data_IF_710641509407
#
_entry.id   IF_710641509407
#
_cell.length_a   1.000
_cell.length_b   1.000
_cell.length_c   1.000
_cell.angle_alpha   90.00
_cell.angle_beta   90.00
_cell.angle_gamma   90.00
#
_symmetry.space_group_name_H-M   'P 1'
#
loop_
_entity.id
_entity.type
_entity.pdbx_description
1 polymer ?
#
# COMPACT_ATOMS: atom_id res chain seq x y z
N UNK A 1 -3.91 12.84 -8.65
CA UNK A 1 -3.70 14.88 -9.28
C UNK A 1 -2.67 15.13 -9.10
N UNK A 2 -1.97 15.27 -9.66
CA UNK A 2 -1.11 15.60 -9.53
C UNK A 2 -0.65 17.06 -9.21
N UNK A 3 -0.34 17.82 -8.02
CA UNK A 3 -0.39 18.88 -7.91
C UNK A 3 0.80 19.82 -9.29
N UNK A 4 0.16 21.23 -9.49
CA UNK A 4 1.29 21.93 -10.57
C UNK A 4 2.13 22.80 -9.26
N UNK A 5 3.26 22.25 -9.54
CA UNK A 5 4.59 22.20 -8.58
C UNK A 5 4.53 23.95 -9.31
N UNK A 6 4.86 25.05 -8.60
CA UNK A 6 5.42 26.16 -8.55
C UNK A 6 6.49 26.54 -8.28
N UNK A 7 7.73 26.34 -8.93
CA UNK A 7 8.69 26.58 -8.56
C UNK A 7 9.30 27.72 -8.07
N UNK A 8 9.00 28.21 -6.63
CA UNK A 8 9.68 28.93 -6.02
C UNK A 8 10.83 29.17 -5.86
N UNK A 9 11.39 30.06 -6.47
CA UNK A 9 12.89 30.55 -6.00
C UNK A 9 12.93 31.16 -5.13
N UNK A 10 12.80 30.50 -3.72
CA UNK A 10 13.36 30.84 -2.59
C UNK A 10 15.04 29.72 -2.10
N UNK A 11 15.66 30.13 -1.37
CA UNK A 11 16.32 28.89 -0.79
C UNK A 11 15.83 28.17 0.04
N UNK A 12 16.36 27.14 0.45
CA UNK A 12 15.69 26.10 0.77
C UNK A 12 16.28 26.72 2.51
N UNK A 13 14.94 26.10 3.87
CA UNK A 13 15.41 26.55 4.93
C UNK A 13 16.58 25.67 5.60
N UNK A 14 17.00 26.77 7.03
CA UNK A 14 18.49 26.22 7.38
C UNK A 14 18.37 24.96 7.80
N UNK A 15 16.98 24.21 8.59
CA UNK A 15 16.96 23.36 8.82
C UNK A 15 16.82 21.87 7.41
N UNK A 16 16.17 22.19 6.09
CA UNK A 16 16.05 21.07 5.68
C UNK A 16 17.85 21.26 4.64
N UNK A 17 18.58 22.77 4.33
CA UNK A 17 20.12 22.41 3.95
C UNK A 17 21.05 21.36 5.00
N UNK A 18 20.26 21.39 6.52
CA UNK A 18 21.26 20.58 7.43
C UNK A 18 20.66 19.01 6.86
N UNK A 19 19.55 18.69 6.82
CA UNK A 19 18.93 17.31 6.53
C UNK A 19 19.69 17.34 5.23
N UNK A 20 19.92 17.97 3.96
CA UNK A 20 20.18 17.23 2.92
C UNK A 20 21.80 17.30 3.37
N UNK A 21 22.62 17.93 3.52
CA UNK A 21 24.15 18.06 4.61
C UNK A 21 24.46 16.54 5.00
N UNK A 22 23.25 16.22 5.95
CA UNK A 22 23.37 15.23 6.94
C UNK A 22 23.81 13.68 6.16
N UNK A 23 22.47 13.56 4.72
CA UNK A 23 21.90 12.70 4.25
C UNK A 23 23.13 12.30 2.99
N UNK A 24 23.49 13.39 2.44
CA UNK A 24 25.27 13.24 1.64
C UNK A 24 25.81 12.81 2.34
N UNK A 25 26.29 13.63 3.36
CA UNK A 25 27.26 12.75 3.90
C UNK A 25 27.49 11.08 4.53
N UNK A 26 26.15 11.21 4.92
CA UNK A 26 25.74 9.50 5.07
C UNK A 26 26.07 8.74 4.03
N UNK A 27 25.84 9.01 2.64
CA UNK A 27 25.33 8.19 1.63
C UNK A 27 27.31 8.13 1.00
N UNK A 28 27.81 9.21 1.22
CA UNK A 28 29.36 9.41 1.22
C UNK A 28 30.21 8.38 2.41
N UNK A 29 29.58 7.50 3.33
CA UNK A 29 30.26 7.19 4.32
C UNK A 29 31.16 5.97 4.02
N UNK A 30 32.26 5.56 4.30
CA UNK A 30 33.31 4.67 3.77
C UNK A 30 33.66 3.70 5.08
N UNK A 31 32.68 3.79 6.00
CA UNK A 31 32.61 2.77 7.11
C UNK A 31 31.78 2.55 7.63
N UNK A 32 31.37 1.32 8.87
CA UNK A 32 30.23 1.60 9.65
C UNK A 32 30.32 2.46 11.27
N UNK A 33 31.71 2.73 11.26
CA UNK A 33 31.89 3.84 12.44
C UNK A 33 31.40 5.15 11.69
N UNK A 34 31.34 5.45 11.04
CA UNK A 34 30.91 7.00 10.07
C UNK A 34 29.80 6.71 9.64
N UNK A 35 29.06 5.94 9.26
CA UNK A 35 27.38 5.54 9.07
C UNK A 35 27.25 5.95 10.32
N UNK A 36 27.33 5.38 11.64
CA UNK A 36 26.52 5.61 12.86
C UNK A 36 26.63 6.99 13.41
N UNK A 37 27.88 7.62 13.04
CA UNK A 37 27.85 9.16 13.42
C UNK A 37 26.77 9.61 12.64
N UNK A 38 26.68 9.71 11.60
CA UNK A 38 26.01 10.47 10.77
C UNK A 38 24.35 9.77 11.02
N UNK A 39 23.96 8.71 11.29
CA UNK A 39 22.90 8.21 11.34
C UNK A 39 22.45 8.59 12.70
N UNK A 40 23.02 8.77 13.34
CA UNK A 40 22.96 9.40 14.86
C UNK A 40 22.39 10.91 14.60
N UNK A 41 23.01 11.67 13.85
CA UNK A 41 22.48 13.12 13.80
C UNK A 41 21.41 13.50 12.47
N UNK A 42 21.28 12.09 11.67
CA UNK A 42 19.97 12.49 10.93
C UNK A 42 19.21 12.17 11.68
N UNK A 43 19.04 11.21 12.11
CA UNK A 43 17.90 10.70 13.14
C UNK A 43 17.46 12.19 14.10
N UNK A 44 18.25 12.29 14.78
CA UNK A 44 17.92 13.96 16.06
C UNK A 44 17.52 14.76 14.87
N UNK A 45 18.06 15.21 14.08
CA UNK A 45 17.55 16.43 13.01
C UNK A 45 15.96 16.17 12.77
N UNK A 46 15.79 14.98 11.77
CA UNK A 46 14.36 14.29 11.69
C UNK A 46 13.60 14.32 13.08
N UNK A 47 13.46 13.72 14.37
CA UNK A 47 12.87 13.70 15.26
C UNK A 47 12.25 15.09 15.42
N UNK A 48 13.44 16.36 15.58
CA UNK A 48 12.96 17.58 16.21
C UNK A 48 11.58 18.36 15.01
N UNK A 49 12.28 17.77 14.14
CA UNK A 49 11.49 17.93 12.98
C UNK A 49 9.84 17.57 13.06
N UNK A 50 10.19 16.09 13.14
CA UNK A 50 8.49 15.54 13.67
C UNK A 50 8.12 15.59 14.73
N UNK A 51 8.72 16.26 15.91
CA UNK A 51 8.25 16.84 17.15
C UNK A 51 7.18 18.14 16.70
N UNK A 52 8.00 18.94 15.94
CA UNK A 52 7.39 20.05 15.87
C UNK A 52 6.29 20.43 14.34
N UNK A 53 6.08 19.07 13.51
CA UNK A 53 4.84 19.27 12.94
C UNK A 53 5.42 19.73 12.02
N UNK A 54 6.89 20.29 11.15
CA UNK A 54 7.26 20.87 10.21
C UNK A 54 7.18 19.84 9.01
N UNK A 55 6.18 19.44 8.56
CA UNK A 55 6.37 18.81 7.19
C UNK A 55 6.94 18.82 5.78
N UNK A 56 6.97 20.64 6.02
CA UNK A 56 7.21 21.34 4.45
C UNK A 56 8.94 21.46 4.44
N UNK A 57 9.23 20.87 5.61
CA UNK A 57 10.96 21.25 6.04
C UNK A 57 11.37 19.93 5.32
N UNK A 58 10.82 18.74 5.76
CA UNK A 58 11.34 17.49 5.38
C UNK A 58 11.10 17.21 3.90
N UNK A 59 9.76 17.58 3.33
CA UNK A 59 9.63 17.48 1.89
C UNK A 59 10.56 18.56 1.15
N UNK A 60 10.94 19.55 1.58
CA UNK A 60 12.02 20.50 0.72
C UNK A 60 13.20 20.21 0.96
N UNK A 61 13.74 19.27 1.92
CA UNK A 61 15.03 18.23 1.53
C UNK A 61 14.89 16.97 0.46
N UNK A 62 14.27 16.45 0.38
CA UNK A 62 13.39 15.11 -0.22
C UNK A 62 13.34 16.02 -1.85
N UNK A 63 12.54 16.97 -2.07
CA UNK A 63 12.27 17.82 -3.73
C UNK A 63 14.03 18.46 -4.09
N UNK A 64 14.78 18.30 -3.13
CA UNK A 64 16.11 19.21 -3.25
C UNK A 64 17.02 18.32 -3.52
N UNK A 65 17.43 17.15 -3.17
CA UNK A 65 18.04 15.74 -3.04
C UNK A 65 17.62 15.20 -4.76
N UNK A 66 16.21 14.46 -4.64
CA UNK A 66 15.99 14.39 -5.89
C UNK A 66 15.84 15.22 -7.23
N UNK A 67 15.90 16.76 -7.04
CA UNK A 67 16.11 17.67 -7.67
C UNK A 67 17.65 17.87 -8.65
N UNK A 68 18.77 17.35 -7.62
CA UNK A 68 19.92 16.71 -7.75
C UNK A 68 20.57 15.64 -8.24
N UNK A 69 19.73 14.58 -8.09
CA UNK A 69 19.85 12.96 -8.28
C UNK A 69 21.06 12.90 -7.42
N UNK A 70 21.05 13.33 -6.35
CA UNK A 70 21.63 12.84 -5.20
C UNK A 70 21.60 11.56 -4.47
N UNK A 71 22.53 10.77 -4.37
CA UNK A 71 22.75 9.84 -3.41
C UNK A 71 21.86 9.45 -2.10
N UNK A 72 21.87 10.90 -1.47
CA UNK A 72 21.35 11.30 -0.15
C UNK A 72 20.27 11.48 -0.31
N UNK A 73 19.36 11.35 -1.42
CA UNK A 73 17.75 11.06 -1.31
C UNK A 73 16.89 9.55 -0.44
N UNK A 74 17.92 8.38 -1.26
CA UNK A 74 17.26 7.37 -0.60
C UNK A 74 17.59 7.43 0.76
N UNK A 75 18.46 7.63 1.53
CA UNK A 75 18.83 7.72 2.76
C UNK A 75 18.51 8.58 3.62
N UNK A 76 17.83 9.92 3.26
CA UNK A 76 17.09 10.77 4.20
C UNK A 76 15.54 10.42 3.94
N UNK A 77 14.98 9.36 2.75
CA UNK A 77 13.59 9.18 2.69
C UNK A 77 13.62 8.22 3.75
N UNK A 78 14.56 6.84 3.56
CA UNK A 78 14.51 5.68 4.41
C UNK A 78 14.40 6.32 5.98
N UNK A 79 15.53 7.03 6.30
CA UNK A 79 15.64 7.45 7.61
C UNK A 79 13.82 8.52 8.35
N UNK A 80 13.39 8.68 7.31
CA UNK A 80 12.02 9.88 7.43
C UNK A 80 11.56 8.56 7.40
N UNK A 81 10.88 7.55 6.99
CA UNK A 81 9.95 6.84 7.07
C UNK A 81 10.34 5.94 8.19
N UNK A 82 11.29 5.70 8.92
CA UNK A 82 11.82 4.93 9.79
C UNK A 82 11.13 5.61 11.19
N UNK A 83 11.59 6.83 11.21
CA UNK A 83 11.84 7.70 12.08
C UNK A 83 10.06 8.45 12.00
N UNK A 84 9.68 7.99 11.02
CA UNK A 84 7.77 8.34 11.52
C UNK A 84 7.61 7.47 11.70
N UNK A 85 7.65 5.77 11.95
CA UNK A 85 7.16 4.98 12.11
C UNK A 85 7.72 4.08 13.30
N UNK A 86 8.69 4.79 14.02
CA UNK A 86 9.27 4.34 15.48
C UNK A 86 8.94 5.75 16.28
N UNK A 87 8.42 5.07 17.19
CA UNK A 87 7.82 6.08 18.08
C UNK A 87 8.71 6.52 19.49
N UNK A 88 9.90 6.58 18.88
CA UNK A 88 11.41 6.22 19.95
C UNK A 88 11.39 7.27 20.60
N UNK A 89 10.46 8.48 20.67
CA UNK A 89 10.72 9.15 22.27
C UNK A 89 9.74 8.90 23.26
N UNK A 90 8.83 7.85 22.78
CA UNK A 90 7.76 7.09 23.66
C UNK A 90 8.39 6.61 25.32
N UNK A 91 9.38 5.83 24.72
CA UNK A 91 9.67 4.82 26.19
C UNK A 91 11.55 4.66 25.80
N UNK A 92 12.27 5.13 26.08
CA UNK A 92 13.59 5.09 25.81
C UNK A 92 14.67 3.99 26.14
N UNK A 93 13.56 2.94 27.02
CA UNK A 93 13.87 1.40 26.79
C UNK A 93 13.11 0.55 26.12
N UNK A 94 12.74 1.14 25.39
CA UNK A 94 11.90 0.03 24.35
C UNK A 94 12.12 0.53 22.94
N UNK A 95 12.16 -0.31 22.07
CA UNK A 95 12.16 -0.05 20.25
C UNK A 95 10.36 -0.18 20.31
N UNK A 96 9.94 0.73 19.71
CA UNK A 96 8.42 0.92 19.08
C UNK A 96 8.00 0.75 17.87
N UNK A 97 7.40 0.35 17.37
CA UNK A 97 7.22 0.61 15.72
C UNK A 97 5.76 0.15 15.50
N UNK A 98 5.39 1.21 14.59
CA UNK A 98 4.12 1.28 13.83
C UNK A 98 4.54 0.14 12.52
N UNK A 99 3.24 -0.90 12.79
CA UNK A 99 3.03 -1.86 12.17
C UNK A 99 1.41 -1.77 10.91
N UNK A 100 1.73 -2.42 10.09
CA UNK A 100 0.29 -2.54 8.94
C UNK A 100 -0.26 -3.89 8.84
N UNK A 101 -1.01 -4.42 8.76
CA UNK A 101 -1.27 -5.59 8.44
C UNK A 101 -2.26 -5.61 7.27
N UNK A 102 -1.90 -5.10 5.84
CA UNK A 102 -3.08 -5.50 4.78
C UNK A 102 -3.81 -6.49 4.34
N UNK A 103 -4.75 -6.23 3.86
CA UNK A 103 -5.83 -6.53 3.75
C UNK A 103 -6.13 -6.58 2.32
N UNK A 104 -6.15 -7.11 1.13
CA UNK A 104 -6.75 -7.42 -0.58
C UNK A 104 -7.84 -8.04 -0.26
N UNK A 105 -8.99 -7.16 -0.71
CA UNK A 105 -10.13 -7.36 -0.69
C UNK A 105 -11.13 -7.36 -2.14
N UNK A 106 -11.80 -8.35 -2.43
CA UNK A 106 -12.73 -7.56 -3.91
C UNK A 106 -14.30 -7.96 -3.60
N UNK A 107 -14.85 -7.33 -3.61
CA UNK A 107 -16.41 -7.50 -3.67
C UNK A 107 -17.22 -6.95 -4.40
N UNK A 108 -18.39 -7.44 -5.17
CA UNK A 108 -19.40 -6.43 -6.01
C UNK A 108 -20.07 -5.49 -5.46
N UNK A 109 -19.87 -5.32 -4.05
CA UNK A 109 -20.60 -4.54 -2.69
C UNK A 109 -19.23 -3.65 -2.67
N UNK A 110 -19.59 -2.94 -1.58
CA UNK A 110 -18.48 -1.82 -1.06
C UNK A 110 -17.49 -2.70 -0.33
N UNK A 111 -16.42 -2.50 0.02
CA UNK A 111 -15.13 -2.86 0.38
C UNK A 111 -15.58 -2.12 2.12
N UNK A 112 -16.18 -3.03 3.15
CA UNK A 112 -16.15 -2.26 4.48
C UNK A 112 -14.95 -1.44 5.23
N UNK A 113 -14.74 -0.38 5.44
CA UNK A 113 -14.11 0.53 6.33
C UNK A 113 -14.64 0.28 7.70
N UNK A 114 -14.16 -0.22 8.97
CA UNK A 114 -15.39 -0.77 9.95
C UNK A 114 -14.84 -0.67 11.35
N UNK A 115 -15.53 -0.06 12.34
CA UNK A 115 -15.03 -0.31 13.77
C UNK A 115 -14.77 -1.84 14.01
N UNK A 116 -14.28 -2.24 15.00
CA UNK A 116 -13.64 -3.58 15.42
C UNK A 116 -14.35 -3.82 16.89
N UNK A 117 -14.65 -4.77 17.06
CA UNK A 117 -15.44 -5.29 18.65
C UNK A 117 -14.25 -6.05 19.27
N UNK A 118 -14.16 -5.16 20.43
CA UNK A 118 -13.55 -6.22 21.76
C UNK A 118 -12.71 -7.75 21.33
N UNK A 119 -14.37 -8.62 21.01
CA UNK A 119 -13.78 -9.57 21.38
C UNK A 119 -12.59 -10.25 19.60
N UNK A 120 -12.72 -9.17 18.71
CA UNK A 120 -12.46 -9.75 17.13
C UNK A 120 -11.18 -8.94 17.74
N UNK A 121 -10.63 -8.05 17.90
CA UNK A 121 -9.38 -7.12 18.46
C UNK A 121 -8.74 -8.27 19.26
N UNK A 122 -9.26 -9.02 20.33
CA UNK A 122 -8.19 -10.46 21.21
C UNK A 122 -8.05 -11.35 20.33
N UNK A 123 -9.37 -11.95 19.55
CA UNK A 123 -9.09 -12.99 18.26
C UNK A 123 -7.39 -12.44 17.31
N UNK A 124 -7.17 -11.28 17.08
CA UNK A 124 -6.90 -10.88 16.22
C UNK A 124 -5.19 -10.49 17.08
N UNK A 125 -5.24 -10.34 18.14
CA UNK A 125 -4.17 -10.12 19.44
C UNK A 125 -3.45 -11.53 19.27
N UNK A 126 -4.14 -12.78 19.33
CA UNK A 126 -3.93 -13.91 19.60
C UNK A 126 -3.22 -15.03 18.17
N UNK A 127 -3.48 -14.23 17.13
CA UNK A 127 -3.21 -14.62 15.76
C UNK A 127 -1.78 -14.04 15.72
N UNK A 128 -1.74 -12.47 15.86
CA UNK A 128 -0.23 -11.72 15.49
C UNK A 128 0.90 -12.24 16.49
N UNK A 129 0.45 -12.49 17.72
CA UNK A 129 1.38 -12.92 19.00
C UNK A 129 1.89 -14.30 18.22
N UNK A 130 0.88 -15.15 18.27
CA UNK A 130 1.26 -16.65 17.84
C UNK A 130 1.95 -17.15 16.87
N UNK A 131 1.88 -15.86 15.45
CA UNK A 131 2.59 -16.13 14.33
C UNK A 131 3.62 -15.45 13.69
N UNK A 132 2.96 -13.88 14.32
CA UNK A 132 3.99 -12.77 13.50
C UNK A 132 5.10 -12.25 14.22
N UNK A 133 4.56 -11.80 15.54
CA UNK A 133 4.91 -11.35 16.57
C UNK A 133 6.25 -12.26 17.24
N UNK A 134 7.22 -11.51 18.13
CA UNK A 134 8.20 -12.11 18.89
C UNK A 134 7.26 -12.73 20.02
N UNK A 135 8.09 -13.20 21.10
CA UNK A 135 7.33 -14.09 22.52
C UNK A 135 6.85 -12.91 23.28
N UNK A 136 7.99 -11.48 23.24
CA UNK A 136 8.02 -10.60 24.36
C UNK A 136 7.73 -9.66 23.99
N UNK A 137 6.82 -9.42 22.55
CA UNK A 137 6.68 -8.32 22.05
C UNK A 137 4.85 -8.08 22.93
N UNK A 138 5.13 -6.66 23.46
CA UNK A 138 4.01 -6.21 23.57
C UNK A 138 3.05 -5.08 22.29
N UNK A 139 1.72 -5.11 22.78
CA UNK A 139 0.57 -5.41 20.97
C UNK A 139 -0.43 -4.02 21.48
N UNK A 140 -0.71 -3.00 20.62
CA UNK A 140 -1.72 -2.16 21.10
C UNK A 140 -2.43 -2.17 19.36
N UNK A 141 -3.62 -2.79 19.20
CA UNK A 141 -3.98 -2.59 17.81
C UNK A 141 -5.43 -1.16 17.55
N UNK A 142 -5.11 -0.53 16.76
CA UNK A 142 -6.60 -0.05 16.24
C UNK A 142 -7.56 -0.56 16.30
N UNK A 143 -8.68 -0.32 17.21
CA UNK A 143 -9.93 -0.60 16.62
C UNK A 143 -10.95 -0.55 15.76
N UNK A 144 -10.07 -0.05 14.77
CA UNK A 144 -10.94 0.11 13.30
C UNK A 144 -9.98 -0.42 12.11
N UNK A 145 -10.42 -1.04 11.31
CA UNK A 145 -10.36 -1.22 10.24
C UNK A 145 -10.21 -0.34 8.92
N UNK A 146 -9.07 0.23 8.18
CA UNK A 146 -9.41 1.69 7.32
C UNK A 146 -8.97 1.17 6.07
N UNK A 147 -9.75 1.99 4.96
CA UNK A 147 -9.12 2.54 3.90
C UNK A 147 -7.89 2.57 3.48
N UNK A 148 -7.16 3.18 2.68
CA UNK A 148 -5.90 3.52 1.79
C UNK A 148 -6.39 5.49 2.38
N UNK A 149 -7.77 5.80 1.70
CA UNK A 149 -7.51 7.35 2.02
C UNK A 149 -7.72 7.77 4.17
N UNK A 150 -8.19 6.44 4.47
CA UNK A 150 -8.10 7.31 6.16
C UNK A 150 -6.85 7.02 7.03
N UNK A 151 -5.99 6.28 5.83
CA UNK A 151 -4.44 6.13 6.80
C UNK A 151 -3.69 7.46 7.08
N UNK A 152 -3.09 7.44 7.87
CA UNK A 152 -2.54 8.69 8.94
C UNK A 152 -1.68 9.27 7.17
N UNK A 153 -1.90 10.42 6.92
CA UNK A 153 -1.37 11.47 5.39
C UNK A 153 0.19 11.98 6.12
N UNK A 154 1.22 11.39 5.54
CA UNK A 154 2.45 12.38 5.62
C UNK A 154 3.21 11.68 6.64
N UNK A 155 4.20 12.65 6.69
CA UNK A 155 5.30 11.69 7.89
C UNK A 155 5.29 12.00 9.08
N UNK A 156 4.66 13.34 9.32
CA UNK A 156 4.56 13.64 10.77
C UNK A 156 2.89 13.42 11.53
N UNK A 157 2.12 13.22 10.25
CA UNK A 157 0.94 13.07 11.07
C UNK A 157 1.14 11.38 11.15
N UNK A 158 1.92 10.53 10.71
CA UNK A 158 2.42 8.98 11.06
C UNK A 158 3.21 8.91 12.34
N UNK A 159 3.97 9.87 12.29
CA UNK A 159 4.93 10.14 13.67
C UNK A 159 4.19 10.35 14.60
N UNK A 160 3.10 10.62 14.85
CA UNK A 160 2.12 11.07 15.57
C UNK A 160 1.33 10.01 15.92
N UNK A 161 0.37 9.13 15.23
CA UNK A 161 0.06 8.04 15.12
C UNK A 161 0.95 7.11 15.84
N UNK A 162 2.10 7.12 15.38
CA UNK A 162 2.54 5.80 16.43
C UNK A 162 2.91 6.30 17.44
N UNK A 163 3.21 7.47 17.79
CA UNK A 163 3.50 7.81 18.97
C UNK A 163 1.74 7.85 20.00
N UNK A 164 1.07 7.66 19.89
CA UNK A 164 -0.36 7.10 20.17
C UNK A 164 -0.25 5.65 20.17
N UNK A 165 -0.15 5.19 19.42
CA UNK A 165 -0.25 3.73 19.36
C UNK A 165 0.57 2.94 20.42
N UNK A 166 1.78 3.47 20.20
CA UNK A 166 2.98 2.63 21.32
C UNK A 166 2.79 3.40 22.62
N UNK A 167 2.07 4.46 22.89
CA UNK A 167 1.61 4.74 24.30
C UNK A 167 0.78 3.69 24.53
N UNK A 168 -0.06 3.20 24.12
CA UNK A 168 -1.17 2.60 24.10
C UNK A 168 -0.02 0.84 24.12
N UNK A 169 0.38 0.35 23.54
CA UNK A 169 1.12 -0.61 23.54
C UNK A 169 2.01 -1.20 24.60
N UNK A 170 3.22 -0.13 25.06
CA UNK A 170 3.64 -0.05 26.69
C UNK A 170 2.45 -0.13 27.50
N UNK A 171 1.64 0.40 27.73
CA UNK A 171 0.15 -0.10 28.45
C UNK A 171 -0.53 -1.25 28.34
N UNK A 172 -0.41 -2.18 27.30
CA UNK A 172 -0.73 -3.20 27.43
C UNK A 172 -2.30 -3.03 26.73
N UNK A 173 -2.52 -2.13 26.13
CA UNK A 173 -4.09 -1.68 25.91
C UNK A 173 -4.26 -1.15 24.48
N UNK A 174 -5.69 -1.48 23.86
CA UNK A 174 -5.79 -1.54 22.58
C UNK A 174 -6.43 0.18 22.09
N UNK A 175 -6.36 0.69 21.44
CA UNK A 175 -7.00 2.28 21.31
C UNK A 175 -7.75 2.15 20.14
N UNK A 176 -8.85 3.38 20.53
CA UNK A 176 -9.95 3.81 19.99
C UNK A 176 -9.74 4.83 19.11
N UNK A 177 -10.29 4.45 17.70
CA UNK A 177 -10.21 5.56 16.83
C UNK A 177 -11.38 6.44 16.22
N UNK A 178 -11.00 7.51 16.35
CA UNK A 178 -11.97 8.44 16.36
C UNK A 178 -12.62 8.51 15.18
N UNK A 179 -13.82 8.03 14.40
CA UNK A 179 -14.48 8.18 13.23
C UNK A 179 -15.10 9.02 12.48
N UNK A 180 -14.94 10.26 13.27
CA UNK A 180 -15.72 11.75 13.02
C UNK A 180 -15.41 12.33 12.12
N UNK A 181 -15.52 12.79 11.03
CA UNK A 181 -14.67 13.22 10.37
C UNK A 181 -13.72 12.56 9.03
N UNK A 182 -13.75 11.21 9.14
CA UNK A 182 -12.75 10.44 8.24
C UNK A 182 -13.35 10.76 6.89
N UNK A 183 -12.55 11.00 5.82
CA UNK A 183 -12.93 10.82 4.50
C UNK A 183 -13.72 9.75 4.25
N UNK A 184 -14.90 9.69 2.89
CA UNK A 184 -15.62 8.32 2.73
C UNK A 184 -14.72 8.01 1.71
N UNK A 185 -14.64 6.42 1.89
CA UNK A 185 -13.73 5.70 1.33
C UNK A 185 -14.58 5.23 -0.29
N UNK A 186 -13.77 5.70 -0.98
CA UNK A 186 -13.91 5.42 -2.72
C UNK A 186 -14.01 3.88 -3.03
N UNK A 187 -15.08 3.88 -4.05
CA UNK A 187 -16.07 2.24 -4.24
C UNK A 187 -15.25 1.73 -5.56
N UNK A 188 -14.25 0.56 -5.46
CA UNK A 188 -13.48 -0.04 -6.24
C UNK A 188 -13.88 -1.40 -6.13
N UNK A 189 -13.75 -2.31 -7.22
CA UNK A 189 -13.98 -3.29 -7.09
C UNK A 189 -13.15 -4.65 -6.29
N UNK A 190 -12.01 -3.94 -6.41
CA UNK A 190 -11.16 -4.42 -5.80
C UNK A 190 -9.66 -3.36 -4.99
N UNK A 191 -9.54 -3.30 -3.63
CA UNK A 191 -9.30 -2.50 -3.03
C UNK A 191 -8.56 -3.14 -1.64
N UNK A 192 -7.51 -1.82 -0.77
CA UNK A 192 -6.63 -2.38 0.36
C UNK A 192 -7.33 -2.06 1.36
N UNK A 193 -7.13 -3.10 2.99
CA UNK A 193 -7.87 -2.53 3.63
C UNK A 193 -6.55 -2.85 4.78
N UNK A 194 -6.61 -2.08 5.86
CA UNK A 194 -5.63 -2.08 6.43
C UNK A 194 -5.59 -2.31 8.01
N UNK A 195 -5.08 -2.96 9.10
CA UNK A 195 -5.24 -3.56 10.46
C UNK A 195 -4.05 -2.49 11.00
N UNK A 196 -3.99 -1.36 11.36
CA UNK A 196 -3.12 -0.70 11.97
C UNK A 196 -2.92 -1.09 13.55
N UNK A 197 -1.35 -1.20 13.89
CA UNK A 197 -1.20 -1.54 15.65
C UNK A 197 0.29 -0.85 15.79
N UNK A 198 0.47 -1.20 16.71
CA UNK A 198 1.97 -0.61 17.73
C UNK A 198 2.50 -1.53 18.03
N UNK A 199 3.87 -2.12 17.84
CA UNK A 199 4.60 -3.56 19.27
C UNK A 199 5.72 -2.62 19.84
N UNK A 200 6.17 -3.28 20.87
CA UNK A 200 6.59 -2.89 21.89
C UNK A 200 7.62 -3.70 22.12
N UNK A 201 9.01 -3.68 22.35
CA UNK A 201 9.47 -4.75 22.68
C UNK A 201 11.21 -3.82 23.51
N UNK A 202 11.93 -4.71 24.63
CA UNK A 202 13.14 -3.87 25.31
C UNK A 202 14.23 -4.01 23.87
N UNK A 203 14.85 -2.50 24.34
CA UNK A 203 15.72 -2.69 23.17
C UNK A 203 16.84 -3.39 22.81
N UNK A 204 16.56 -3.71 21.53
CA UNK A 204 17.25 -4.85 21.07
C UNK A 204 16.65 -5.84 20.90
N UNK A 205 15.24 -5.71 21.67
CA UNK A 205 14.72 -7.71 21.53
C UNK A 205 14.05 -7.73 20.13
N UNK A 206 14.13 -8.94 19.52
CA UNK A 206 13.25 -9.11 18.53
C UNK A 206 11.84 -8.64 18.47
N UNK A 207 11.27 -7.89 17.59
CA UNK A 207 9.70 -7.39 17.12
C UNK A 207 8.91 -8.57 16.80
N UNK A 208 9.40 -9.18 15.44
CA UNK A 208 8.98 -9.99 14.60
C UNK A 208 9.29 -11.64 14.87
N UNK A 209 8.08 -12.48 14.77
CA UNK A 209 8.77 -13.79 15.04
C UNK A 209 9.86 -14.67 13.86
N UNK A 210 9.99 -14.00 12.56
CA UNK A 210 11.16 -14.36 11.85
C UNK A 210 12.51 -13.73 12.56
N UNK A 211 12.29 -12.92 13.07
CA UNK A 211 13.61 -12.47 13.69
C UNK A 211 14.19 -13.28 15.07
N UNK A 212 13.45 -14.55 15.77
CA UNK A 212 13.95 -15.24 16.39
C UNK A 212 14.59 -16.56 16.21
N UNK A 213 15.71 -17.08 16.89
CA UNK A 213 16.32 -18.37 15.88
C UNK A 213 15.14 -19.66 15.29
N UNK A 214 14.24 -19.96 15.67
CA UNK A 214 13.51 -20.48 15.14
C UNK A 214 12.22 -20.19 14.25
N UNK A 215 12.48 -19.01 14.38
CA UNK A 215 11.57 -18.39 12.98
C UNK A 215 11.53 -18.61 11.91
N UNK A 216 10.21 -18.33 11.27
CA UNK A 216 9.93 -18.59 9.86
C UNK A 216 9.05 -17.05 8.88
N UNK A 217 9.43 -16.46 8.08
CA UNK A 217 8.96 -15.66 7.63
C UNK A 217 7.48 -15.69 6.93
N UNK A 218 8.26 -17.26 5.81
CA UNK A 218 6.76 -17.74 4.92
C UNK A 218 5.71 -18.16 5.75
N UNK A 219 6.21 -18.91 6.94
CA UNK A 219 5.22 -19.91 7.47
C UNK A 219 4.16 -18.61 8.28
N UNK A 220 5.37 -17.54 9.25
CA UNK A 220 4.34 -16.46 9.63
C UNK A 220 3.25 -16.09 8.56
N UNK A 221 3.47 -15.82 7.41
CA UNK A 221 2.51 -15.39 6.26
C UNK A 221 1.29 -16.42 6.04
N UNK A 222 1.83 -17.62 5.91
CA UNK A 222 0.98 -18.78 5.75
C UNK A 222 0.11 -18.80 6.71
N UNK A 223 0.11 -19.05 7.96
CA UNK A 223 -0.26 -19.09 9.23
C UNK A 223 -1.33 -17.79 9.54
N UNK A 224 -0.72 -16.31 9.23
CA UNK A 224 -1.49 -15.41 8.86
C UNK A 224 -2.25 -14.95 7.98
N UNK A 225 -2.68 -15.71 6.97
CA UNK A 225 -3.33 -16.00 5.97
C UNK A 225 -4.68 -16.87 6.40
N UNK A 226 -4.17 -17.90 6.76
CA UNK A 226 -4.86 -19.16 7.62
C UNK A 226 -5.50 -18.52 8.69
N UNK A 227 -5.30 -18.24 9.94
CA UNK A 227 -5.87 -17.99 10.90
C UNK A 227 -6.07 -16.69 10.97
N UNK A 228 -5.42 -16.11 10.65
CA UNK A 228 -5.84 -14.22 11.03
C UNK A 228 -6.38 -13.63 9.81
N UNK A 229 -6.74 -14.32 9.00
CA UNK A 229 -7.32 -14.45 7.78
C UNK A 229 -8.85 -14.64 7.82
N UNK A 230 -9.60 -16.15 8.60
CA UNK A 230 -10.52 -16.76 8.94
C UNK A 230 -11.01 -15.54 10.38
N UNK A 231 -10.28 -14.81 11.36
CA UNK A 231 -10.93 -14.01 12.20
C UNK A 231 -11.39 -12.40 11.25
N UNK A 232 -10.83 -12.42 10.46
CA UNK A 232 -10.78 -11.24 9.42
C UNK A 232 -12.58 -11.18 8.54
N UNK A 233 -12.37 -12.42 7.70
CA UNK A 233 -13.96 -12.95 6.81
C UNK A 233 -15.14 -12.47 7.26
N UNK A 234 -15.59 -12.28 9.08
CA UNK A 234 -16.59 -12.11 9.03
C UNK A 234 -17.25 -10.52 9.11
N UNK A 235 -15.92 -9.93 9.45
CA UNK A 235 -16.14 -8.55 9.04
C UNK A 235 -16.55 -7.61 7.41
N UNK A 236 -15.89 -8.57 6.92
CA UNK A 236 -16.14 -7.94 5.20
C UNK A 236 -16.71 -9.11 4.42
N UNK A 237 -18.30 -8.69 5.04
CA UNK A 237 -19.11 -10.43 3.96
C UNK A 237 -19.20 -9.77 2.59
N UNK A 238 -18.94 -10.81 2.04
CA UNK A 238 -19.54 -10.96 0.64
C UNK A 238 -17.72 -10.49 -0.38
N UNK A 239 -17.49 -10.50 0.54
CA UNK A 239 -15.47 -9.85 0.05
C UNK A 239 -14.78 -10.60 -0.02
N UNK A 240 -13.84 -11.37 -1.17
CA UNK A 240 -12.77 -12.50 -1.25
C UNK A 240 -11.74 -11.68 -0.33
N UNK A 241 -10.97 -12.48 0.22
CA UNK A 241 -9.33 -11.78 0.50
C UNK A 241 -8.59 -12.55 0.54
N UNK A 242 -7.33 -11.78 0.35
CA UNK A 242 -6.01 -12.72 0.44
C UNK A 242 -5.20 -11.05 1.25
N UNK A 243 -4.84 -11.81 2.42
CA UNK A 243 -3.62 -11.27 3.43
C UNK A 243 -2.11 -11.09 2.73
N UNK A 244 -2.17 -9.66 3.54
CA UNK A 244 -0.51 -9.60 3.00
C UNK A 244 0.41 -9.45 4.54
N UNK A 245 1.50 -10.13 4.78
CA UNK A 245 2.36 -10.01 5.89
C UNK A 245 2.31 -9.23 6.66
N UNK A 246 2.00 -8.93 7.72
CA UNK A 246 2.24 -7.57 9.27
C UNK A 246 3.52 -7.43 9.07
N UNK A 247 3.94 -5.94 8.87
CA UNK A 247 5.33 -5.60 8.58
C UNK A 247 4.95 -4.10 9.05
N UNK A 248 6.77 -3.69 9.07
CA UNK A 248 6.72 -2.09 9.67
C UNK A 248 5.89 -1.25 8.47
N UNK A 249 5.07 0.05 9.02
CA UNK A 249 4.08 0.92 8.48
C UNK A 249 4.72 0.88 6.99
N UNK A 250 5.48 1.29 6.41
CA UNK A 250 5.59 1.90 5.37
C UNK A 250 5.60 1.00 3.91
N UNK A 251 6.61 -0.22 4.96
CA UNK A 251 7.11 -1.84 4.17
C UNK A 251 5.74 -2.58 3.80
N UNK A 252 5.05 -2.36 4.61
CA UNK A 252 3.47 -3.01 4.76
C UNK A 252 2.65 -2.47 3.74
N UNK A 253 2.35 -1.17 3.18
CA UNK A 253 1.88 -0.21 2.63
C UNK A 253 2.68 -0.59 0.90
N UNK A 254 4.16 -0.52 0.47
CA UNK A 254 4.56 -0.83 -0.18
C UNK A 254 4.17 -2.18 -0.52
N UNK A 255 4.16 -3.67 0.12
CA UNK A 255 3.66 -4.81 0.28
C UNK A 255 2.42 -4.81 -0.56
N UNK A 256 1.42 -3.94 0.18
CA UNK A 256 0.26 -3.93 -0.08
C UNK A 256 0.03 -3.58 -1.85
N UNK A 257 0.86 -2.29 -2.09
CA UNK A 257 0.48 -1.55 -3.69
C UNK A 257 1.25 -3.28 -4.74
N UNK A 258 2.55 -3.79 -4.17
CA UNK A 258 2.53 -4.92 -5.07
C UNK A 258 1.71 -5.91 -5.59
N UNK A 259 1.49 -6.38 -4.13
CA UNK A 259 0.51 -7.43 -3.88
C UNK A 259 -1.32 -7.48 -5.07
N UNK A 260 -1.40 -5.98 -4.51
CA UNK A 260 -2.89 -5.72 -5.47
C UNK A 260 -2.38 -5.56 -6.91
N UNK A 261 -1.61 -5.30 -7.50
CA UNK A 261 -1.81 -5.89 -8.66
C UNK A 261 -1.93 -6.42 -9.43
N UNK A 262 -1.14 -8.44 -8.96
CA UNK A 262 -2.22 -9.32 -9.59
C UNK A 262 -3.64 -9.75 -9.01
N UNK A 263 -3.40 -9.25 -8.23
CA UNK A 263 -5.05 -9.56 -7.19
C UNK A 263 -5.94 -8.58 -7.69
N UNK A 264 -6.05 -7.42 -9.04
CA UNK A 264 -7.07 -6.73 -9.43
C UNK A 264 -7.10 -7.19 -10.50
N UNK A 265 -6.53 -8.08 -11.24
CA UNK A 265 -6.30 -8.95 -12.53
C UNK A 265 -7.05 -9.97 -11.93
N UNK A 266 -7.28 -10.84 -11.11
CA UNK A 266 -8.05 -12.32 -10.74
C UNK A 266 -9.14 -11.61 -10.19
N UNK A 267 -9.16 -10.32 -9.17
CA UNK A 267 -10.95 -9.71 -9.41
C UNK A 267 -11.70 -9.62 -10.52
N UNK A 268 -10.76 -9.18 -11.22
CA UNK A 268 -11.56 -8.94 -12.51
C UNK A 268 -12.56 -9.78 -13.15
N UNK A 269 -11.31 -10.92 -13.28
CA UNK A 269 -11.58 -11.65 -14.17
C UNK A 269 -12.58 -12.63 -13.54
N UNK A 270 -13.03 -12.89 -11.80
CA UNK A 270 -14.31 -13.37 -11.22
C UNK A 270 -14.53 -12.58 -11.34
N UNK A 271 -14.92 -11.26 -11.68
CA UNK A 271 -16.47 -9.96 -11.42
C UNK A 271 -16.81 -10.58 -12.85
N UNK A 272 -16.13 -10.45 -13.90
CA UNK A 272 -16.62 -10.82 -15.25
C UNK A 272 -16.83 -12.00 -15.57
N UNK A 273 -16.60 -13.02 -15.00
CA UNK A 273 -16.88 -14.21 -14.90
C UNK A 273 -18.92 -14.69 -14.22
N UNK A 274 -18.09 -14.10 -12.95
CA UNK A 274 -19.66 -13.76 -12.48
C UNK A 274 -20.87 -12.97 -12.88
N UNK A 275 -20.28 -12.02 -13.45
CA UNK A 275 -21.69 -11.10 -14.28
C UNK A 275 -22.13 -10.95 -15.42
N UNK A 276 -21.04 -11.87 -16.66
CA UNK A 276 -21.28 -12.24 -17.52
C UNK A 276 -21.70 -13.49 -17.83
N UNK A 277 -22.26 -14.68 -17.26
CA UNK A 277 -22.09 -15.97 -16.72
C UNK A 277 -21.29 -16.67 -17.68
N UNK A 278 -19.92 -16.43 -17.86
CA UNK A 278 -18.89 -16.99 -18.67
C UNK A 278 -17.66 -17.57 -18.03
N UNK A 279 -17.15 -18.18 -18.73
CA UNK A 279 -15.95 -18.60 -18.09
C UNK A 279 -14.59 -18.13 -18.24
N UNK A 280 -13.75 -17.86 -17.88
CA UNK A 280 -12.34 -17.49 -18.33
C UNK A 280 -12.20 -17.72 -19.55
N UNK A 281 -11.91 -18.57 -20.16
CA UNK A 281 -11.38 -18.91 -21.44
C UNK A 281 -12.26 -18.09 -22.20
N UNK A 282 -13.24 -17.84 -21.86
CA UNK A 282 -14.21 -16.42 -23.18
C UNK A 282 -13.90 -15.42 -23.17
N UNK A 283 -13.38 -15.16 -22.02
CA UNK A 283 -12.45 -13.69 -21.84
C UNK A 283 -11.48 -13.66 -22.91
N UNK A 284 -11.33 -12.02 -23.37
CA UNK A 284 -9.54 -11.77 -24.30
C UNK A 284 -9.25 -10.34 -23.49
N UNK A 285 -7.79 -10.78 -23.17
CA UNK A 285 -7.00 -9.41 -22.04
C UNK A 285 -6.87 -8.77 -23.14
N UNK A 286 -6.18 -7.20 -23.74
CA UNK A 286 -5.60 -6.75 -24.18
C UNK A 286 -4.60 -5.78 -23.43
N UNK A 287 -3.11 -6.06 -23.50
CA UNK A 287 -2.27 -5.59 -22.51
C UNK A 287 -1.58 -4.46 -23.28
N UNK A 288 -1.71 -3.14 -23.07
CA UNK A 288 -1.13 -1.90 -23.66
C UNK A 288 0.08 -0.94 -22.51
N UNK A 289 0.87 -0.55 -22.98
CA UNK A 289 2.03 0.48 -22.12
C UNK A 289 1.56 2.03 -22.37
N UNK A 290 0.83 2.77 -21.55
CA UNK A 290 0.64 4.15 -21.70
C UNK A 290 1.63 5.04 -20.94
N UNK A 291 1.90 5.98 -22.26
CA UNK A 291 2.94 6.57 -21.62
C UNK A 291 2.77 8.43 -22.25
N UNK A 292 3.17 9.39 -21.26
CA UNK A 292 3.84 10.13 -21.81
C UNK A 292 5.22 10.55 -22.35
N UNK A 293 6.08 10.60 -22.10
CA UNK A 293 7.23 10.04 -22.58
C UNK A 293 8.04 8.81 -22.00
N UNK A 294 8.00 8.41 -21.08
CA UNK A 294 8.20 7.27 -20.55
C UNK A 294 6.60 6.70 -19.96
N UNK A 295 7.01 5.17 -20.38
CA UNK A 295 5.88 4.23 -19.59
C UNK A 295 5.22 4.93 -18.11
N UNK A 296 4.25 5.15 -17.92
CA UNK A 296 3.83 5.36 -16.59
C UNK A 296 3.24 4.57 -16.33
N UNK A 297 2.37 3.65 -16.94
CA UNK A 297 1.68 2.43 -16.18
C UNK A 297 1.44 1.26 -17.44
N UNK A 298 0.82 0.31 -17.31
CA UNK A 298 0.18 -0.22 -18.23
C UNK A 298 -1.32 -0.73 -17.57
N UNK A 299 -2.06 -0.67 -18.93
CA UNK A 299 -3.50 -0.85 -18.82
C UNK A 299 -3.66 -2.68 -19.33
N UNK A 300 -4.66 -2.80 -18.72
CA UNK A 300 -5.29 -4.19 -19.23
C UNK A 300 -7.03 -4.21 -19.88
N UNK A 301 -7.17 -4.05 -20.79
CA UNK A 301 -8.59 -4.09 -21.42
C UNK A 301 -9.45 -5.35 -21.26
N UNK A 302 -10.20 -5.53 -20.92
CA UNK A 302 -11.04 -7.39 -20.85
C UNK A 302 -12.23 -6.82 -21.69
N UNK A 303 -12.03 -7.76 -22.68
CA UNK A 303 -13.32 -7.95 -23.97
C UNK A 303 -14.26 -9.85 -23.66
N UNK A 304 -14.86 -9.63 -24.38
CA UNK A 304 -15.43 -11.27 -24.68
C UNK A 304 -14.67 -10.95 -26.19
N UNK A 305 -14.55 -12.70 -26.07
CA UNK A 305 -13.73 -13.24 -27.28
C UNK A 305 -14.35 -13.14 -28.79
N UNK A 306 -13.77 -12.44 -29.60
CA UNK A 306 -14.46 -11.43 -30.88
C UNK A 306 -15.21 -10.46 -30.64
N UNK A 307 -15.46 -9.69 -29.75
CA UNK A 307 -15.84 -8.54 -29.43
C UNK A 307 -14.56 -7.78 -29.27
N UNK A 308 -15.09 -6.08 -29.79
CA UNK A 308 -13.86 -4.87 -29.74
C UNK A 308 -14.10 -4.29 -28.31
N UNK A 309 -15.22 -4.25 -27.73
CA UNK A 309 -16.36 -3.73 -26.78
C UNK A 309 -15.45 -3.37 -25.11
N UNK A 310 -14.61 -2.85 -24.56
CA UNK A 310 -13.88 -3.29 -23.49
C UNK A 310 -15.20 -3.09 -22.12
N UNK A 311 -15.12 -4.45 -21.75
CA UNK A 311 -16.63 -4.80 -20.61
C UNK A 311 -16.07 -3.80 -19.12
N UNK A 312 -14.33 -4.31 -19.20
CA UNK A 312 -13.67 -4.18 -17.90
C UNK A 312 -12.47 -3.38 -18.14
N UNK A 313 -11.59 -3.04 -17.05
CA UNK A 313 -10.27 -2.36 -17.42
C UNK A 313 -9.60 -2.44 -15.89
N UNK A 314 -8.52 -2.70 -16.08
CA UNK A 314 -6.99 -2.77 -14.93
C UNK A 314 -5.98 -1.92 -15.25
N UNK A 315 -5.92 -1.33 -14.11
CA UNK A 315 -4.39 -0.16 -14.40
C UNK A 315 -3.32 -1.13 -13.30
N UNK A 316 -2.28 -1.13 -14.19
CA UNK A 316 -0.94 -1.90 -13.31
C UNK A 316 0.02 -0.70 -13.14
N UNK A 317 -0.29 -0.36 -12.22
CA UNK A 317 0.84 1.11 -12.09
C UNK A 317 2.32 0.51 -11.72
N UNK A 318 3.30 1.10 -12.15
CA UNK A 318 4.67 0.81 -12.08
C UNK A 318 4.89 1.18 -10.90
N UNK A 319 5.86 0.64 -9.89
CA UNK A 319 5.97 0.61 -8.30
C UNK A 319 7.49 1.19 -8.13
N UNK A 320 8.12 2.51 -8.38
CA UNK A 320 9.11 2.68 -8.43
C UNK A 320 10.08 2.84 -9.27
N UNK A 321 11.69 2.70 -9.02
CA UNK A 321 11.97 1.96 -10.43
C UNK A 321 11.97 0.69 -10.62
N UNK A 322 10.85 -0.06 -11.34
CA UNK A 322 10.87 -1.08 -11.75
C UNK A 322 11.66 -1.35 -12.80
N UNK A 323 12.94 -2.14 -12.24
CA UNK A 323 14.05 -2.14 -13.41
C UNK A 323 14.16 -2.40 -14.05
N UNK A 324 14.86 -2.06 -14.92
CA UNK A 324 15.09 -2.39 -16.63
C UNK A 324 14.31 -3.47 -17.10
N UNK A 325 15.49 -4.96 -16.00
CA UNK A 325 15.31 -5.65 -16.25
C UNK A 325 13.92 -6.87 -16.30
N UNK A 326 12.94 -6.26 -15.65
CA UNK A 326 11.56 -6.69 -15.73
C UNK A 326 10.51 -6.75 -16.83
N UNK A 327 10.29 -7.58 -17.66
CA UNK A 327 9.31 -7.86 -18.43
C UNK A 327 7.71 -7.43 -17.78
N UNK A 328 7.38 -6.58 -17.34
CA UNK A 328 6.15 -5.87 -16.87
C UNK A 328 4.82 -6.77 -17.59
N UNK A 329 5.11 -6.45 -19.21
CA UNK A 329 3.53 -7.28 -19.92
C UNK A 329 4.05 -9.20 -19.89
N UNK A 330 5.18 -9.85 -19.55
CA UNK A 330 5.01 -11.08 -19.45
C UNK A 330 4.84 -11.30 -17.73
N UNK A 331 4.78 -10.58 -16.98
CA UNK A 331 4.48 -10.96 -15.74
C UNK A 331 2.59 -10.73 -15.64
N UNK A 332 2.21 -9.44 -16.67
CA UNK A 332 0.60 -9.13 -16.40
C UNK A 332 0.52 -10.80 -17.15
N UNK A 333 0.51 -10.95 -18.47
CA UNK A 333 0.52 -12.18 -18.79
C UNK A 333 0.14 -13.32 -18.09
N UNK A 334 1.12 -13.70 -17.61
CA UNK A 334 1.28 -14.77 -16.29
C UNK A 334 0.35 -14.99 -15.86
N UNK A 335 -0.49 -13.77 -14.75
CA UNK A 335 -1.67 -13.18 -14.16
C UNK A 335 -2.09 -13.52 -14.85
N UNK A 336 -2.77 -13.52 -16.45
CA UNK A 336 -3.90 -13.39 -16.80
C UNK A 336 -3.90 -15.39 -17.07
N UNK A 337 -2.89 -15.97 -17.55
CA UNK A 337 -3.16 -17.32 -18.06
C UNK A 337 -3.34 -18.10 -16.92
N UNK A 338 -3.07 -17.80 -15.83
CA UNK A 338 -3.36 -18.42 -14.29
C UNK A 338 -4.83 -18.19 -14.11
N UNK A 339 -5.18 -17.17 -14.35
CA UNK A 339 -6.51 -16.95 -13.89
C UNK A 339 -7.40 -17.88 -15.57
N UNK A 340 -6.65 -18.18 -16.21
CA UNK A 340 -7.70 -19.11 -17.33
C UNK A 340 -8.39 -18.43 -18.87
N UNK A 341 -7.80 -17.08 -18.88
CA UNK A 341 -8.03 -16.12 -19.55
C UNK A 341 -7.54 -16.49 -21.31
N UNK A 342 -8.61 -16.77 -22.10
CA UNK A 342 -8.50 -17.71 -23.55
C UNK A 342 -7.50 -17.12 -24.06
N UNK A 343 -7.36 -16.03 -24.30
CA UNK A 343 -7.02 -15.00 -25.37
C UNK A 343 -6.11 -14.14 -24.33
N UNK A 344 -4.57 -13.14 -24.93
CA UNK A 344 -3.98 -12.53 -24.19
C UNK A 344 -3.48 -11.82 -25.21
N UNK A 345 -3.45 -10.44 -25.85
CA UNK A 345 -2.63 -9.72 -26.64
C UNK A 345 -1.89 -8.45 -26.14
N UNK A 346 -0.59 -8.15 -26.33
CA UNK A 346 0.18 -7.31 -25.77
C UNK A 346 0.12 -6.37 -27.39
N UNK A 347 -0.17 -4.88 -27.07
CA UNK A 347 0.22 -3.88 -28.30
C UNK A 347 1.14 -3.35 -27.47
N UNK A 348 1.97 -3.05 -28.13
CA UNK A 348 3.50 -2.23 -28.12
C UNK A 348 3.45 -0.81 -28.52
N UNK A 349 2.03 -0.29 -29.24
CA UNK A 349 2.48 1.03 -29.58
C UNK A 349 2.38 1.83 -28.48
N UNK A 350 2.51 3.36 -28.78
CA UNK A 350 2.18 4.35 -28.07
C UNK A 350 0.71 4.77 -27.58
N UNK A 351 0.29 4.62 -26.31
CA UNK A 351 -1.26 4.67 -26.03
C UNK A 351 -0.89 6.00 -24.88
N UNK A 352 -1.38 7.16 -25.17
CA UNK A 352 -1.90 8.36 -24.20
C UNK A 352 -2.28 8.34 -22.92
N UNK A 353 -2.46 8.76 -21.65
CA UNK A 353 -2.70 8.87 -20.62
C UNK A 353 -4.33 9.49 -20.77
N UNK A 354 -5.16 8.89 -21.43
CA UNK A 354 -6.41 9.00 -21.60
C UNK A 354 -7.58 9.24 -20.43
N UNK A 355 -8.18 9.81 -20.46
CA UNK A 355 -9.65 9.58 -18.82
C UNK A 355 -10.85 10.15 -19.70
N UNK A 356 -11.85 9.11 -19.18
CA UNK A 356 -13.54 9.90 -19.48
C UNK A 356 -13.16 10.94 -19.08
N UNK A 357 -13.72 12.30 -20.09
CA UNK A 357 -14.45 13.17 -19.55
C UNK A 357 -15.82 13.19 -18.63
N UNK A 358 -16.59 12.21 -18.99
CA UNK A 358 -17.79 12.51 -17.95
C UNK A 358 -17.37 12.02 -16.74
N UNK A 359 -16.69 10.58 -16.39
CA UNK A 359 -16.58 9.57 -14.71
C UNK A 359 -15.21 9.79 -14.73
N UNK A 360 -14.04 10.94 -15.51
CA UNK A 360 -12.86 10.51 -14.88
C UNK A 360 -11.81 9.37 -14.82
N UNK A 361 -12.61 8.14 -15.06
CA UNK A 361 -12.19 6.65 -15.07
C UNK A 361 -10.98 6.29 -16.45
N UNK A 362 -9.67 5.80 -16.05
CA UNK A 362 -9.08 5.41 -17.32
C UNK A 362 -9.89 4.87 -18.40
N UNK A 363 -9.19 5.35 -19.58
CA UNK A 363 -9.65 4.46 -20.84
C UNK A 363 -8.92 3.32 -20.97
N UNK A 364 -9.03 2.43 -22.08
CA UNK A 364 -8.37 0.99 -21.88
C UNK A 364 -8.12 0.71 -23.55
N UNK A 365 -7.01 -0.59 -23.67
CA UNK A 365 -7.04 -0.92 -25.06
C UNK A 365 -7.93 -1.78 -25.46
N UNK A 366 -8.70 -1.38 -26.87
CA UNK A 366 -9.49 -2.28 -27.34
C UNK A 366 -8.27 -3.44 -28.49
N UNK A 367 -8.83 -4.26 -28.65
CA UNK A 367 -7.93 -5.59 -29.34
C UNK A 367 -7.83 -4.54 -30.83
N UNK A 368 -8.46 -3.87 -31.72
CA UNK A 368 -8.21 -2.75 -32.70
C UNK A 368 -6.91 -1.87 -32.19
N UNK A 369 -6.70 -1.76 -31.05
CA UNK A 369 -5.81 -0.62 -30.85
C UNK A 369 -6.31 0.67 -30.98
N UNK A 370 -7.64 0.86 -30.15
CA UNK A 370 -8.32 2.06 -30.29
C UNK A 370 -8.61 2.13 -28.38
N UNK A 371 -8.94 3.56 -27.93
CA UNK A 371 -8.50 3.67 -26.72
C UNK A 371 -10.17 3.43 -26.09
N UNK A 372 -10.42 2.82 -25.42
CA UNK A 372 -11.68 3.07 -25.07
C UNK A 372 -12.59 2.67 -23.57
N UNK A 373 -13.32 3.42 -23.09
CA UNK A 373 -14.26 3.61 -21.99
C UNK A 373 -14.88 2.30 -21.69
N UNK A 374 -14.04 1.38 -20.61
CA UNK A 374 -15.03 0.33 -19.91
C UNK A 374 -16.56 0.24 -19.64
N UNK A 375 -16.98 -0.37 -20.47
CA UNK A 375 -18.62 -0.52 -19.99
C UNK A 375 -19.30 -1.87 -20.06
N UNK A 376 -20.17 -2.43 -19.05
CA UNK A 376 -20.66 -3.49 -18.88
C UNK A 376 -22.13 -3.00 -19.54
N UNK A 377 -22.63 -4.65 -20.49
CA UNK A 377 -23.76 -3.93 -21.19
C UNK A 377 -25.32 -3.78 -19.57
N UNK A 378 -26.40 -3.03 -19.98
CA UNK A 378 -26.88 -2.44 -19.26
C UNK A 378 -28.18 -3.63 -18.79
N UNK A 379 -28.20 -4.60 -19.34
CA UNK A 379 -28.94 -5.59 -19.15
C UNK A 379 -28.63 -6.73 -18.10
N UNK A 380 -26.99 -6.70 -17.97
CA UNK A 380 -26.42 -7.45 -16.26
C UNK A 380 -26.44 -6.55 -15.03
N UNK A 381 -26.38 -5.29 -15.48
CA UNK A 381 -26.33 -4.31 -14.06
C UNK A 381 -27.73 -4.48 -13.09
N UNK A 382 -28.78 -5.31 -12.98
CA UNK A 382 -30.04 -5.32 -12.62
C UNK A 382 -29.65 -6.40 -11.87
N UNK A 383 -29.06 -7.17 -11.37
CA UNK A 383 -28.49 -8.18 -10.98
C UNK A 383 -27.92 -7.64 -9.02
N UNK A 384 -27.24 -6.56 -8.57
CA UNK A 384 -26.86 -5.69 -7.88
C UNK A 384 -28.40 -5.18 -6.88
N UNK A 385 -28.48 -6.25 -5.77
CA UNK A 385 -29.57 -5.82 -5.04
C UNK A 385 -29.75 -4.39 -4.30
N UNK A 386 -30.19 -3.45 -5.04
CA UNK A 386 -30.84 -2.16 -4.07
C UNK A 386 -30.81 -2.60 -2.91
N UNK A 387 -30.17 -1.88 -1.77
CA UNK A 387 -30.42 -2.32 -0.07
C UNK A 387 -32.03 -2.57 0.30
N UNK A 388 -31.46 -3.81 0.95
CA UNK A 388 -33.18 -3.76 1.75
C UNK A 388 -32.36 -3.20 3.18
N UNK A 389 -33.43 -2.96 3.39
CA UNK A 389 -32.98 -1.61 4.76
C UNK A 389 -32.88 -2.63 6.07
#
# INVERSE_FOLDING_TARGET
>A
MKRPRIKRRGGIGRLAEQLVWLSTGLAESGCRVEDHYWEERLTSAIDTILGNDDEDTLNSALDRLFGSESPGYDELADHIESRSESAAGVAPEHDILLIAAPILAWSRFSIPATSLSASTLANLRVHLQAHVLASDTQLAIADFLFSPDQLPQGYCSTAGFAGLAGRAAISGQDFHIDTAGMPETSQFLSDTRYLLAAVAVRKGEALFRWQEQDGNREQALTQWRSQGGACLAPLMPGCVLELVLPEAYFSACRAADKASRPYSIRASVAFLGAALDAPAPKLMAVIAPFRDEEIEEYRIGFTMHGREDVLHGVVWPLLGAEDETIDVPAEIEAVLRECGVGEVRYLDHRFPLEYCEDCGAPMYPSPEGEIMHAEMPEEQTEHVPRHLH
#
